data_IF_419169846009
#
_entry.id   IF_419169846009
#
_cell.length_a   1.000
_cell.length_b   1.000
_cell.length_c   1.000
_cell.angle_alpha   90.00
_cell.angle_beta   90.00
_cell.angle_gamma   90.00
#
_symmetry.space_group_name_H-M   'P 1'
#
loop_
_entity.id
_entity.type
_entity.pdbx_description
1 polymer ?
#
# COMPACT_ATOMS: atom_id res chain seq x y z
N UNK A 1 -11.13 26.72 2.88
CA UNK A 1 -11.36 26.62 1.60
C UNK A 1 -11.33 25.31 0.48
N UNK A 2 -11.67 24.97 -0.10
CA UNK A 2 -12.33 24.20 -0.72
C UNK A 2 -10.83 23.98 -1.54
N UNK A 3 -10.86 22.24 -1.87
CA UNK A 3 -10.11 21.71 -2.27
C UNK A 3 -10.44 21.22 -3.71
N UNK A 4 -10.37 21.59 -5.09
CA UNK A 4 -11.32 21.12 -5.83
C UNK A 4 -10.61 20.36 -7.05
N UNK A 5 -9.22 20.85 -7.08
CA UNK A 5 -8.59 20.37 -8.02
C UNK A 5 -7.12 20.26 -7.18
N UNK A 6 -6.55 18.96 -7.83
CA UNK A 6 -4.81 19.36 -7.24
C UNK A 6 -3.95 20.10 -7.17
N UNK A 7 -4.20 20.95 -8.39
CA UNK A 7 -3.32 22.49 -8.12
C UNK A 7 -3.94 23.56 -6.95
N UNK A 8 -4.98 23.08 -6.21
CA UNK A 8 -5.43 23.82 -4.96
C UNK A 8 -4.66 23.54 -4.11
N UNK A 9 -3.98 22.24 -3.95
CA UNK A 9 -3.00 22.18 -2.66
C UNK A 9 -1.55 22.87 -2.38
N UNK A 10 -1.12 24.14 -3.93
CA UNK A 10 0.02 24.62 -3.21
C UNK A 10 -0.20 25.62 -2.71
N UNK A 11 0.62 25.62 -1.95
CA UNK A 11 0.66 26.54 -0.25
C UNK A 11 0.01 25.81 0.56
N UNK A 12 -0.66 24.67 0.59
CA UNK A 12 -1.12 23.99 1.52
C UNK A 12 -0.46 22.91 2.19
N UNK A 13 -0.76 22.08 3.10
CA UNK A 13 -0.23 21.08 3.72
C UNK A 13 -1.06 19.67 3.68
N UNK A 14 -0.16 18.61 2.93
CA UNK A 14 -0.85 16.83 3.42
C UNK A 14 -0.12 16.07 4.40
N UNK A 15 -1.13 14.91 4.49
CA UNK A 15 -0.56 14.48 5.53
C UNK A 15 -0.09 13.07 5.05
N UNK A 16 1.15 12.24 5.79
CA UNK A 16 1.33 11.00 5.20
C UNK A 16 2.05 10.21 6.20
N UNK A 17 1.97 8.90 6.21
CA UNK A 17 2.18 7.89 7.35
C UNK A 17 3.45 8.27 7.98
N UNK A 18 4.71 8.38 7.43
CA UNK A 18 5.99 8.71 7.57
C UNK A 18 7.14 9.27 6.56
N UNK A 19 7.64 9.70 6.65
CA UNK A 19 8.72 9.78 5.53
C UNK A 19 9.85 8.66 5.23
N UNK A 20 9.66 8.38 4.28
CA UNK A 20 10.42 7.18 3.43
C UNK A 20 9.08 6.03 3.28
N UNK A 21 8.01 6.22 3.26
CA UNK A 21 6.95 5.09 3.61
C UNK A 21 6.33 5.43 1.97
N UNK A 22 5.59 4.24 1.46
CA UNK A 22 4.83 4.43 0.58
C UNK A 22 3.70 5.05 0.29
N UNK A 23 3.17 5.94 1.50
CA UNK A 23 2.85 7.20 1.09
C UNK A 23 3.16 8.56 0.90
N UNK A 24 4.16 8.96 1.74
CA UNK A 24 5.10 9.31 1.42
C UNK A 24 5.54 9.70 -0.59
N UNK A 25 6.17 8.48 -0.49
CA UNK A 25 6.58 8.32 -2.08
C UNK A 25 5.76 8.76 -2.98
N UNK A 26 4.22 8.08 -2.33
CA UNK A 26 3.31 8.07 -3.86
C UNK A 26 2.76 9.54 -3.83
N UNK A 27 2.54 10.01 -2.67
CA UNK A 27 2.32 11.82 -2.44
C UNK A 27 2.88 12.68 -3.30
N UNK A 28 4.44 12.34 -3.50
CA UNK A 28 5.09 13.05 -3.98
C UNK A 28 5.40 12.86 -5.05
N UNK A 29 5.01 11.55 -5.88
CA UNK A 29 4.83 11.43 -7.21
C UNK A 29 3.50 11.89 -7.46
N UNK A 30 2.60 11.70 -6.82
CA UNK A 30 1.15 12.42 -7.05
C UNK A 30 1.46 13.99 -7.45
N UNK A 31 1.96 14.81 -6.75
CA UNK A 31 2.42 16.24 -6.41
C UNK A 31 2.93 16.66 -8.09
N UNK A 32 4.35 15.91 -8.07
CA UNK A 32 4.84 15.95 -9.10
C UNK A 32 4.44 15.73 -10.51
N UNK A 33 3.50 14.41 -10.53
CA UNK A 33 2.30 14.16 -12.10
C UNK A 33 1.35 15.75 -12.01
N UNK A 34 0.84 16.26 -10.98
CA UNK A 34 0.40 17.60 -11.55
C UNK A 34 1.05 19.07 -11.38
N UNK A 35 2.41 18.71 -11.51
CA UNK A 35 2.95 19.83 -11.92
C UNK A 35 3.68 20.99 -10.37
N UNK A 36 3.21 20.04 -9.41
CA UNK A 36 3.61 20.63 -7.76
C UNK A 36 5.21 19.89 -7.34
N UNK A 37 5.93 21.15 -6.53
CA UNK A 37 6.83 20.77 -6.28
C UNK A 37 6.69 19.99 -5.25
N UNK A 38 7.05 18.83 -4.38
CA UNK A 38 7.01 18.63 -3.29
C UNK A 38 7.81 19.52 -2.14
N UNK A 39 7.23 19.52 -0.51
CA UNK A 39 7.87 20.43 -0.16
C UNK A 39 8.19 22.35 -0.23
N UNK A 40 8.30 22.50 -1.53
CA UNK A 40 8.57 23.55 -2.18
C UNK A 40 6.69 24.81 -1.96
N UNK A 41 6.02 23.73 -2.88
CA UNK A 41 5.12 24.01 -3.37
C UNK A 41 4.03 23.95 -2.28
N UNK A 42 3.85 22.33 -1.58
CA UNK A 42 2.97 21.93 -0.74
C UNK A 42 3.74 21.10 0.18
N UNK A 43 3.32 21.55 1.65
CA UNK A 43 3.97 21.35 2.93
C UNK A 43 3.54 19.70 3.29
N UNK A 44 4.32 18.80 3.74
CA UNK A 44 4.30 17.26 3.85
C UNK A 44 4.05 16.97 5.54
N UNK A 45 3.55 16.94 5.81
CA UNK A 45 3.65 16.29 7.72
C UNK A 45 3.25 14.62 7.97
N UNK A 46 3.83 14.56 8.81
CA UNK A 46 3.62 12.86 9.28
C UNK A 46 2.81 13.08 10.55
N UNK A 47 1.95 12.17 10.08
CA UNK A 47 0.98 12.38 10.73
C UNK A 47 0.62 10.73 11.63
N UNK A 48 0.90 9.75 10.89
CA UNK A 48 0.75 8.71 11.42
C UNK A 48 -0.07 7.73 10.50
N UNK A 49 -0.68 6.35 10.73
CA UNK A 49 -1.99 5.41 10.00
C UNK A 49 -3.45 6.16 9.64
N UNK A 50 -3.53 5.54 8.41
CA UNK A 50 -4.79 6.08 7.99
C UNK A 50 -5.84 6.76 8.56
N UNK A 51 -6.32 6.08 9.31
CA UNK A 51 -7.70 6.96 10.15
C UNK A 51 -7.61 7.73 10.58
N UNK A 52 -6.43 8.97 11.33
CA UNK A 52 -5.76 9.67 11.87
C UNK A 52 -5.02 10.66 10.73
N UNK A 53 -4.83 10.18 9.84
CA UNK A 53 -5.16 11.32 8.52
C UNK A 53 -6.37 11.70 7.66
N UNK A 54 -7.29 10.47 8.05
CA UNK A 54 -8.47 11.01 7.51
C UNK A 54 -9.27 12.26 8.58
N UNK A 55 -8.79 11.73 9.82
CA UNK A 55 -9.49 12.64 11.32
C UNK A 55 -8.59 14.14 10.78
N UNK A 56 -7.75 14.18 10.26
CA UNK A 56 -6.51 15.43 10.63
C UNK A 56 -7.36 16.18 9.10
N UNK A 57 -7.69 15.72 8.09
CA UNK A 57 -8.25 16.32 6.69
C UNK A 57 -9.41 16.76 6.86
N UNK A 58 -10.70 15.75 7.76
CA UNK A 58 -11.93 16.33 8.12
C UNK A 58 -11.70 17.68 8.80
N UNK A 59 -10.48 17.54 9.99
CA UNK A 59 -10.73 18.74 11.18
C UNK A 59 -9.80 19.79 10.33
N UNK A 60 -9.60 19.40 9.21
CA UNK A 60 -8.80 20.61 8.49
C UNK A 60 -7.48 21.68 8.79
N UNK A 61 -7.11 20.30 9.54
CA UNK A 61 -5.53 20.59 9.89
C UNK A 61 -4.51 20.43 8.46
N UNK A 62 -4.85 19.29 7.70
CA UNK A 62 -4.12 19.07 6.34
C UNK A 62 -5.31 19.42 5.38
N UNK A 63 -5.09 19.51 4.16
CA UNK A 63 -5.61 19.43 2.94
C UNK A 63 -5.67 18.52 2.18
N UNK A 64 -5.02 17.75 2.42
CA UNK A 64 -5.20 16.49 1.76
C UNK A 64 -4.69 15.39 2.45
N UNK A 65 -4.19 13.94 1.72
CA UNK A 65 -3.98 12.37 2.12
C UNK A 65 -3.88 11.47 1.37
N UNK A 66 -2.93 10.51 1.04
CA UNK A 66 -3.60 9.29 0.62
C UNK A 66 -4.18 8.30 2.24
N UNK A 67 -4.89 7.69 1.51
CA UNK A 67 -5.97 6.96 2.19
C UNK A 67 -5.84 5.57 1.79
N UNK A 68 -6.08 4.71 2.84
CA UNK A 68 -6.10 3.61 2.37
C UNK A 68 -7.77 3.14 2.23
N UNK A 69 -7.54 2.18 1.14
CA UNK A 69 -9.17 2.41 0.18
C UNK A 69 -10.57 1.60 1.70
N UNK A 70 -9.75 1.31 2.76
CA UNK A 70 -10.41 1.00 3.61
C UNK A 70 -11.71 2.28 4.29
N UNK A 71 -10.51 3.39 4.30
CA UNK A 71 -11.48 4.61 4.43
C UNK A 71 -12.21 5.47 3.69
N UNK A 72 -11.88 5.11 1.96
CA UNK A 72 -12.85 5.87 1.29
C UNK A 72 -14.28 5.79 2.11
N UNK A 73 -15.15 5.00 2.00
CA UNK A 73 -16.57 5.17 2.20
C UNK A 73 -16.91 6.19 3.18
N UNK A 74 -15.67 6.18 4.50
CA UNK A 74 -15.69 7.02 5.47
C UNK A 74 -15.28 8.80 5.43
N UNK A 75 -14.39 8.76 4.29
CA UNK A 75 -14.27 9.89 3.99
C UNK A 75 -15.48 10.48 2.86
N UNK A 76 -16.17 9.96 2.07
CA UNK A 76 -17.03 10.56 1.49
C UNK A 76 -18.31 10.60 2.03
N UNK A 77 -18.64 10.21 2.71
CA UNK A 77 -19.61 10.57 4.13
C UNK A 77 -19.23 11.81 5.00
N UNK A 78 -18.22 11.75 4.82
CA UNK A 78 -17.93 13.76 5.25
C UNK A 78 -17.59 14.38 4.44
N UNK A 79 -17.82 14.19 2.92
CA UNK A 79 -18.36 15.03 2.18
C UNK A 79 -16.38 15.84 1.20
N UNK A 80 -15.24 14.77 1.95
CA UNK A 80 -14.54 14.92 1.35
C UNK A 80 -14.30 14.44 -0.51
N UNK A 81 -13.64 14.96 -0.91
CA UNK A 81 -13.32 14.77 -2.34
C UNK A 81 -12.07 14.13 -2.66
N UNK A 82 -12.29 12.79 -3.88
CA UNK A 82 -10.82 11.94 -4.30
C UNK A 82 -10.74 12.78 -5.22
N UNK A 83 -8.85 13.30 -5.12
CA UNK A 83 -8.63 14.17 -6.54
C UNK A 83 -7.87 12.79 -7.11
N UNK A 84 -7.75 12.02 -7.08
CA UNK A 84 -6.89 10.83 -7.77
C UNK A 84 -7.33 9.56 -7.15
N UNK A 85 -7.51 8.37 -8.14
CA UNK A 85 -7.16 7.25 -7.78
C UNK A 85 -5.74 6.58 -8.04
N UNK A 86 -4.93 6.79 -7.16
CA UNK A 86 -3.37 6.36 -7.44
C UNK A 86 -3.34 4.79 -7.28
N UNK A 87 -4.20 4.07 -7.81
CA UNK A 87 -4.03 2.52 -8.05
C UNK A 87 -3.99 2.37 -9.61
N UNK A 88 -3.98 3.85 -10.55
CA UNK A 88 -4.11 4.48 -11.92
C UNK A 88 -2.43 5.31 -12.30
N UNK A 89 -1.84 4.96 -11.19
CA UNK A 89 -0.73 6.14 -11.21
C UNK A 89 0.25 4.31 -12.06
N UNK A 90 1.18 4.85 -13.09
CA UNK A 90 1.60 3.38 -13.92
C UNK A 90 3.54 3.72 -13.28
N UNK A 91 3.32 3.41 -11.68
CA UNK A 91 4.29 2.73 -10.67
C UNK A 91 4.29 1.81 -10.11
N UNK A 92 5.39 0.84 -10.69
CA UNK A 92 5.44 -0.58 -9.99
C UNK A 92 5.84 -0.19 -9.03
N UNK A 93 5.50 -0.11 -7.49
CA UNK A 93 6.12 -0.11 -6.62
C UNK A 93 5.31 -1.60 -5.65
N UNK A 94 5.60 -1.69 -4.73
CA UNK A 94 5.55 -2.75 -3.77
C UNK A 94 4.92 -3.04 -2.62
N UNK A 95 2.98 -2.78 -2.39
CA UNK A 95 2.60 -2.79 -1.44
C UNK A 95 2.46 -3.89 -1.02
N UNK A 96 2.81 -4.25 0.10
CA UNK A 96 2.21 -5.08 1.52
C UNK A 96 3.25 -5.97 1.21
N UNK A 97 4.78 -5.61 1.28
CA UNK A 97 5.93 -7.10 1.53
C UNK A 97 5.66 -7.79 2.55
N UNK A 98 6.22 -8.73 2.35
CA UNK A 98 6.29 -9.79 3.59
C UNK A 98 7.86 -10.34 3.67
N UNK A 99 8.27 -9.58 4.75
CA UNK A 99 9.74 -9.77 5.12
C UNK A 99 10.51 -10.35 6.57
N UNK A 100 11.30 -10.97 6.57
CA UNK A 100 11.81 -11.63 7.41
C UNK A 100 13.69 -11.41 7.63
N UNK A 101 13.60 -11.62 8.83
CA UNK A 101 15.43 -11.53 9.18
C UNK A 101 16.18 -12.89 8.38
N UNK A 102 17.50 -12.66 8.16
CA UNK A 102 18.23 -13.74 7.10
C UNK A 102 18.42 -14.43 8.39
N UNK A 103 18.67 -14.44 9.39
CA UNK A 103 18.97 -15.59 10.58
C UNK A 103 17.48 -16.55 10.60
N UNK A 104 16.57 -16.28 10.09
CA UNK A 104 14.95 -16.78 10.42
C UNK A 104 14.93 -17.38 9.61
N UNK A 105 15.05 -16.74 8.18
CA UNK A 105 15.26 -17.45 6.72
C UNK A 105 16.04 -19.08 6.97
N UNK A 106 17.55 -18.26 7.17
CA UNK A 106 18.66 -19.62 7.01
C UNK A 106 18.39 -20.40 8.15
N UNK A 107 17.49 -20.38 9.51
CA UNK A 107 17.64 -21.47 10.48
C UNK A 107 16.58 -22.18 10.27
N UNK A 108 15.64 -21.33 9.84
CA UNK A 108 14.03 -22.34 10.10
C UNK A 108 13.08 -22.10 8.30
N UNK A 109 13.87 -22.80 7.59
CA UNK A 109 13.23 -22.62 6.02
C UNK A 109 12.14 -23.23 5.85
N UNK A 110 11.73 -24.74 6.73
CA UNK A 110 10.78 -24.97 7.14
C UNK A 110 9.40 -24.26 7.48
N UNK A 111 9.67 -23.77 8.05
CA UNK A 111 8.75 -22.50 9.02
C UNK A 111 8.29 -21.43 7.65
N UNK A 112 9.14 -20.73 7.19
CA UNK A 112 8.71 -19.92 5.92
C UNK A 112 8.35 -20.59 5.05
N UNK A 113 8.41 -21.99 4.50
CA UNK A 113 7.80 -22.06 3.67
C UNK A 113 6.48 -22.73 4.30
N UNK A 114 6.06 -23.39 5.23
CA UNK A 114 4.34 -23.53 5.94
C UNK A 114 3.80 -21.99 5.71
N UNK A 115 4.49 -21.53 6.19
CA UNK A 115 4.06 -19.88 6.37
C UNK A 115 3.59 -19.31 5.37
N UNK A 116 4.58 -19.55 4.38
CA UNK A 116 4.34 -18.84 2.31
C UNK A 116 2.97 -19.95 1.82
N UNK A 117 2.98 -21.03 2.28
CA UNK A 117 2.05 -21.97 2.05
C UNK A 117 0.54 -21.56 2.41
N UNK A 118 0.78 -20.95 4.07
CA UNK A 118 -0.40 -21.06 4.62
C UNK A 118 -1.04 -19.79 4.31
N UNK A 119 -0.28 -18.39 3.79
CA UNK A 119 -0.74 -17.48 3.05
C UNK A 119 -1.27 -17.20 1.54
N UNK A 120 -0.67 -18.19 1.29
CA UNK A 120 -1.31 -18.37 -0.69
C UNK A 120 -2.91 -18.78 -0.02
N UNK A 121 -2.23 -20.13 0.28
CA UNK A 121 -3.74 -21.03 1.19
C UNK A 121 -4.93 -19.19 1.43
N UNK A 122 -4.42 -18.59 2.53
CA UNK A 122 -5.78 -17.38 2.58
C UNK A 122 -5.96 -17.10 2.04
N UNK A 123 -4.82 -16.46 0.98
CA UNK A 123 -5.54 -15.58 -0.18
C UNK A 123 -6.86 -16.56 -0.81
N UNK A 124 -6.40 -17.34 -1.21
CA UNK A 124 -7.39 -18.51 -2.30
C UNK A 124 -8.94 -18.68 -0.94
N UNK A 125 -8.74 -18.33 -0.12
CA UNK A 125 -9.72 -18.54 0.74
C UNK A 125 -10.34 -17.60 0.86
N UNK A 126 -9.87 -16.20 0.91
CA UNK A 126 -10.11 -14.88 1.02
C UNK A 126 -11.42 -14.57 -0.02
N UNK A 127 -10.63 -14.71 -1.40
CA UNK A 127 -11.22 -14.46 -2.93
C UNK A 127 -12.42 -15.55 -3.12
N UNK A 128 -12.47 -16.65 -2.88
CA UNK A 128 -13.48 -17.59 -2.75
C UNK A 128 -14.39 -17.84 -2.09
N UNK A 129 -14.83 -17.54 -0.85
CA UNK A 129 -15.32 -17.71 0.41
C UNK A 129 -15.30 -16.22 0.76
N UNK A 130 -16.64 -15.78 0.11
CA UNK A 130 -17.23 -14.52 0.36
C UNK A 130 -18.12 -14.33 1.83
N UNK A 131 -17.88 -15.24 2.22
CA UNK A 131 -19.23 -14.92 3.83
C UNK A 131 -18.09 -14.86 5.08
N UNK A 132 -17.15 -15.72 4.67
CA UNK A 132 -15.85 -15.54 5.97
C UNK A 132 -15.26 -14.66 4.90
N UNK A 133 -14.54 -13.80 4.21
CA UNK A 133 -13.70 -13.13 3.75
C UNK A 133 -14.81 -11.34 4.46
N UNK A 134 -15.77 -11.36 4.31
CA UNK A 134 -16.89 -10.32 4.82
C UNK A 134 -16.78 -10.02 6.29
N UNK A 135 -16.72 -10.99 7.13
CA UNK A 135 -16.86 -11.40 8.49
C UNK A 135 -15.21 -10.88 8.54
N UNK A 136 -14.02 -11.06 8.09
CA UNK A 136 -12.46 -10.66 8.36
C UNK A 136 -12.70 -9.24 8.23
N UNK A 137 -13.37 -8.35 6.97
CA UNK A 137 -13.31 -7.05 6.79
C UNK A 137 -14.16 -6.67 7.95
N UNK A 138 -15.21 -6.83 7.81
CA UNK A 138 -15.82 -5.91 9.20
C UNK A 138 -15.23 -6.11 10.34
N UNK A 139 -14.22 -6.95 10.93
CA UNK A 139 -14.12 -7.21 11.99
C UNK A 139 -12.67 -6.23 12.13
N UNK A 140 -11.59 -6.18 10.47
CA UNK A 140 -10.60 -5.59 11.11
C UNK A 140 -10.53 -4.25 10.45
N UNK A 141 -11.77 -3.83 9.52
CA UNK A 141 -11.50 -2.32 9.15
C UNK A 141 -12.72 -1.71 9.34
N UNK A 142 -13.45 -2.13 10.51
CA UNK A 142 -14.61 -1.49 11.23
C UNK A 142 -16.20 -0.61 10.07
N UNK A 143 -15.80 -1.15 8.73
CA UNK A 143 -16.48 -1.20 7.66
C UNK A 143 -18.05 -1.98 8.29
N UNK A 144 -19.26 -1.33 8.35
CA UNK A 144 -20.30 -1.75 9.10
C UNK A 144 -21.79 -1.70 7.44
N UNK A 145 -21.39 -0.94 6.58
CA UNK A 145 -22.02 -1.58 5.36
C UNK A 145 -21.71 -2.43 4.31
N UNK A 146 -22.96 -3.22 3.88
CA UNK A 146 -22.67 -3.99 3.32
C UNK A 146 -22.39 -4.28 2.14
N UNK A 147 -22.80 -3.39 1.46
CA UNK A 147 -22.36 -2.67 0.06
C UNK A 147 -20.98 -2.15 -0.04
N UNK A 148 -20.19 -1.80 0.90
CA UNK A 148 -19.32 -0.77 1.25
C UNK A 148 -18.21 -2.38 1.40
N UNK A 149 -18.27 -3.17 2.25
CA UNK A 149 -17.46 -4.29 2.21
C UNK A 149 -17.48 -5.04 1.35
N UNK A 150 -18.45 -5.17 0.35
CA UNK A 150 -18.82 -6.13 -1.32
C UNK A 150 -17.59 -5.16 -2.19
N UNK A 151 -17.89 -3.86 -2.56
CA UNK A 151 -17.05 -3.21 -3.25
C UNK A 151 -15.38 -3.56 -2.59
N UNK A 152 -15.42 -3.45 -1.32
CA UNK A 152 -13.80 -3.05 -0.76
C UNK A 152 -13.27 -4.99 -0.83
N UNK A 153 -13.90 -5.64 -1.12
CA UNK A 153 -13.66 -6.98 -1.35
C UNK A 153 -13.31 -7.58 -2.75
N UNK A 154 -14.40 -6.87 -3.35
CA UNK A 154 -14.30 -7.11 -4.99
C UNK A 154 -12.88 -5.97 -5.32
N UNK A 155 -12.45 -4.64 -4.66
CA UNK A 155 -11.22 -4.13 -4.87
C UNK A 155 -10.35 -4.78 -4.76
N UNK A 156 -10.00 -5.35 -3.76
CA UNK A 156 -8.79 -6.26 -2.71
C UNK A 156 -8.36 -7.42 -3.80
N UNK A 157 -9.21 -8.57 -3.92
CA UNK A 157 -9.38 -9.23 -5.09
C UNK A 157 -9.41 -8.98 -6.02
N UNK A 158 -9.69 -8.21 -7.17
CA UNK A 158 -9.22 -7.94 -8.16
C UNK A 158 -7.83 -6.94 -8.30
N UNK A 159 -7.32 -6.26 -7.84
CA UNK A 159 -6.40 -5.44 -7.95
C UNK A 159 -5.11 -5.34 -7.00
N UNK A 160 -5.38 -5.71 -5.42
CA UNK A 160 -4.67 -5.63 -4.78
C UNK A 160 -3.58 -7.05 -4.09
N UNK A 161 -4.68 -8.31 -4.43
CA UNK A 161 -3.95 -9.90 -4.25
C UNK A 161 -4.22 -10.68 -4.96
N UNK A 162 -2.85 -10.54 -5.44
CA UNK A 162 -2.54 -11.44 -6.02
C UNK A 162 -2.30 -12.83 -5.79
N UNK A 163 -2.89 -13.63 -6.87
CA UNK A 163 -2.88 -15.63 -6.47
C UNK A 163 -1.62 -15.64 -6.13
N UNK A 164 -0.49 -15.29 -6.89
CA UNK A 164 0.93 -15.37 -6.59
C UNK A 164 1.61 -14.58 -6.18
N UNK A 165 1.71 -14.23 -5.00
CA UNK A 165 2.27 -12.78 -4.38
C UNK A 165 3.61 -12.94 -4.29
N UNK A 166 4.29 -12.96 -5.62
CA UNK A 166 5.53 -12.56 -5.99
C UNK A 166 6.17 -11.65 -6.18
N UNK A 167 7.65 -11.28 -5.58
CA UNK A 167 7.89 -9.79 -5.60
C UNK A 167 8.78 -9.69 -6.69
N UNK A 168 8.93 -8.41 -7.18
CA UNK A 168 9.77 -8.01 -8.68
C UNK A 168 10.67 -7.42 -8.10
N UNK A 169 11.64 -7.80 -9.19
CA UNK A 169 13.05 -7.24 -9.46
C UNK A 169 12.27 -5.64 -9.75
N UNK A 170 11.67 -5.09 -10.52
CA UNK A 170 11.21 -3.38 -11.32
C UNK A 170 10.80 -2.95 -9.80
N UNK A 171 9.62 -3.86 -8.96
CA UNK A 171 9.45 -2.93 -8.09
C UNK A 171 10.28 -3.19 -7.08
N UNK A 172 10.90 -3.62 -6.60
CA UNK A 172 12.29 -3.30 -5.66
C UNK A 172 13.32 -2.35 -5.75
N UNK A 173 13.56 -2.29 -7.48
CA UNK A 173 14.19 -1.29 -7.91
C UNK A 173 13.58 0.10 -7.59
N UNK A 174 11.92 0.45 -7.92
CA UNK A 174 11.24 1.68 -7.56
C UNK A 174 11.16 2.07 -6.19
N UNK A 175 11.58 1.44 -5.29
CA UNK A 175 11.84 1.50 -3.73
C UNK A 175 13.09 1.98 -3.57
N UNK A 176 14.22 1.58 -4.05
CA UNK A 176 15.78 1.38 -4.09
C UNK A 176 16.22 2.82 -4.68
N UNK A 177 15.71 3.54 -6.10
CA UNK A 177 15.73 4.27 -6.51
C UNK A 177 14.97 5.44 -5.75
N UNK A 178 14.04 5.19 -4.84
CA UNK A 178 13.30 6.58 -4.33
C UNK A 178 14.02 6.72 -3.09
N UNK A 179 14.66 5.56 -2.16
CA UNK A 179 15.45 5.80 -0.68
C UNK A 179 16.35 6.05 -1.19
N UNK A 180 17.15 6.06 -2.34
CA UNK A 180 18.80 6.00 -2.68
C UNK A 180 18.82 7.98 -3.25
N UNK A 181 17.75 8.35 -3.61
CA UNK A 181 17.63 9.82 -4.07
C UNK A 181 18.33 10.12 -2.77
N UNK A 182 18.37 10.22 -1.84
CA UNK A 182 18.58 10.74 -0.50
C UNK A 182 19.52 9.63 0.29
N UNK A 183 19.79 8.57 0.02
CA UNK A 183 20.43 7.96 1.07
C UNK A 183 21.38 6.82 0.10
N UNK A 184 22.70 7.34 0.00
CA UNK A 184 24.67 6.62 -0.87
C UNK A 184 24.37 5.45 -0.42
N UNK A 185 24.12 5.15 0.49
CA UNK A 185 24.07 3.23 0.89
C UNK A 185 23.33 2.63 0.01
N UNK A 186 21.52 3.01 0.09
CA UNK A 186 20.63 2.48 -0.75
C UNK A 186 20.88 2.36 -2.18
N UNK A 187 21.91 3.19 -2.64
CA UNK A 187 22.34 3.21 -4.31
C UNK A 187 23.40 1.75 -4.59
N UNK A 188 24.07 1.03 -3.45
CA UNK A 188 25.01 -0.05 -3.48
C UNK A 188 23.86 -1.20 -3.50
N UNK A 189 22.96 -1.04 -3.10
CA UNK A 189 22.33 -1.86 -3.04
C UNK A 189 21.49 -2.79 -4.48
N UNK A 190 21.66 -3.84 -4.80
CA UNK A 190 21.05 -4.61 -6.18
C UNK A 190 19.52 -5.22 -5.37
N UNK A 191 18.37 -4.94 -6.19
CA UNK A 191 17.41 -5.59 -5.76
C UNK A 191 17.15 -6.84 -5.65
N UNK A 192 17.90 -7.64 -6.67
CA UNK A 192 18.10 -9.38 -6.56
C UNK A 192 18.78 -9.47 -5.25
N UNK A 193 19.66 -8.73 -4.22
CA UNK A 193 19.96 -8.75 -2.96
C UNK A 193 19.37 -9.10 -1.49
N UNK A 194 17.88 -8.27 -2.35
CA UNK A 194 17.04 -8.34 -1.32
C UNK A 194 15.54 -9.11 -1.33
N UNK A 195 15.55 -9.57 -2.32
CA UNK A 195 14.64 -10.74 -3.02
C UNK A 195 14.90 -12.34 -3.23
N UNK A 196 14.30 -13.25 -2.03
CA UNK A 196 13.82 -14.28 -1.72
C UNK A 196 12.91 -15.27 -2.24
N UNK A 197 12.97 -15.13 -3.70
CA UNK A 197 12.13 -15.90 -3.87
C UNK A 197 11.45 -17.54 -4.31
N UNK A 198 12.51 -18.26 -3.78
CA UNK A 198 12.75 -19.23 -4.30
C UNK A 198 11.49 -20.41 -3.39
N UNK A 199 11.22 -19.95 -1.73
CA UNK A 199 10.11 -20.20 -1.35
C UNK A 199 9.04 -20.55 -2.08
N UNK A 200 8.52 -19.58 -2.89
CA UNK A 200 7.02 -19.14 -3.32
C UNK A 200 7.48 -20.38 -4.28
N UNK A 201 8.79 -19.67 -5.63
CA UNK A 201 8.73 -21.14 -6.60
C UNK A 201 8.76 -22.38 -6.57
N UNK A 202 9.47 -22.86 -5.34
CA UNK A 202 9.16 -24.11 -4.87
C UNK A 202 8.05 -25.08 -4.61
N UNK A 203 7.22 -24.04 -4.04
CA UNK A 203 5.80 -24.27 -3.46
C UNK A 203 4.81 -24.41 -5.00
N UNK A 204 5.58 -23.68 -6.04
CA UNK A 204 4.44 -23.76 -6.93
C UNK A 204 4.36 -24.75 -8.27
N UNK A 205 6.09 -25.23 -8.15
CA UNK A 205 6.44 -26.14 -8.60
C UNK A 205 6.19 -27.08 -8.29
N UNK A 206 6.10 -27.29 -7.32
CA UNK A 206 5.90 -28.65 -6.56
C UNK A 206 4.00 -29.15 -6.27
N UNK A 207 3.79 -27.92 -7.19
CA UNK A 207 2.18 -27.74 -7.40
C UNK A 207 1.42 -28.07 -5.47
N UNK A 208 2.08 -27.29 -5.05
CA UNK A 208 1.79 -27.04 -3.20
C UNK A 208 0.90 -25.94 -2.91
N UNK A 209 1.09 -24.55 -3.88
CA UNK A 209 -0.05 -24.20 -4.27
C UNK A 209 -0.50 -23.94 -5.38
N UNK A 210 -1.35 -23.27 -5.80
CA UNK A 210 -2.02 -23.02 -7.16
C UNK A 210 -2.09 -21.66 -7.69
#
# INVERSE_FOLDING_TARGET
MSIARPQDLKGKAVAVSRFGSGSDFITRLALRSWGLEPVKDVTILQIGNSPERLAAVAGGKVQGSILSLSQTPRAKKLGLRVLADLSQIDAEYPQGVLYASAVLIEKRPDLITAFLKAYVEGIQQFKTNRPAAYNIIAKTSGIKDRSDIEEYHKVLTTKFLLDYPLPTVAGMKTVLDDLGAKNPKIRELKPEDLLDTRFLRNLKESGAIK
#
